data_IF_448824196856
#
_entry.id   IF_448824196856
#
_cell.length_a   1.000
_cell.length_b   1.000
_cell.length_c   1.000
_cell.angle_alpha   90.00
_cell.angle_beta   90.00
_cell.angle_gamma   90.00
#
_symmetry.space_group_name_H-M   'P 1'
#
loop_
_entity.id
_entity.type
_entity.pdbx_description
1 polymer ?
#
# COMPACT_ATOMS: atom_id res chain seq x y z
N UNK A 1 -12.96 10.44 7.71
CA UNK A 1 -13.45 8.79 7.82
C UNK A 1 -14.02 8.74 6.15
N UNK A 2 -14.72 9.17 5.52
CA UNK A 2 -15.40 8.85 4.11
C UNK A 2 -14.64 8.61 3.24
N UNK A 3 -12.83 9.95 3.56
CA UNK A 3 -12.23 10.02 2.19
C UNK A 3 -11.28 8.84 1.74
N UNK A 4 -11.55 7.91 2.82
CA UNK A 4 -10.44 6.65 3.02
C UNK A 4 -11.04 5.62 2.04
N UNK A 5 -12.37 5.18 2.46
CA UNK A 5 -12.99 4.22 1.52
C UNK A 5 -13.22 4.48 -0.10
N UNK A 6 -13.59 5.71 -0.53
CA UNK A 6 -13.58 6.21 -1.77
C UNK A 6 -11.94 6.07 -2.15
N UNK A 7 -10.94 6.11 -2.01
CA UNK A 7 -9.92 5.97 -2.32
C UNK A 7 -8.95 4.53 -2.50
N UNK A 8 -9.89 3.13 -1.88
CA UNK A 8 -9.31 2.33 -1.60
C UNK A 8 -10.42 1.72 -2.70
N UNK A 9 -11.59 2.12 -2.69
CA UNK A 9 -12.71 1.69 -3.20
C UNK A 9 -11.53 1.67 -5.16
N UNK A 10 -11.04 2.98 -5.25
CA UNK A 10 -10.95 3.63 -6.45
C UNK A 10 -9.45 3.04 -7.19
N UNK A 11 -8.39 2.90 -5.56
CA UNK A 11 -7.37 1.81 -6.27
C UNK A 11 -8.08 -0.04 -6.37
N UNK A 12 -8.95 -0.11 -6.12
CA UNK A 12 -9.18 -1.75 -5.73
C UNK A 12 -10.56 -1.90 -7.37
N UNK A 13 -10.65 -1.00 -7.91
CA UNK A 13 -11.24 -0.78 -9.41
C UNK A 13 -10.37 -0.68 -10.56
N UNK A 14 -8.81 -0.07 -10.36
CA UNK A 14 -7.95 0.02 -11.09
C UNK A 14 -7.39 -1.01 -11.13
N UNK A 15 -6.81 -1.50 -10.20
CA UNK A 15 -6.08 -2.86 -10.24
C UNK A 15 -7.10 -4.41 -10.51
N UNK A 16 -8.16 -3.96 -10.20
CA UNK A 16 -9.15 -5.51 -10.31
C UNK A 16 -9.30 -5.66 -9.23
N UNK A 17 -8.53 -5.87 -7.91
CA UNK A 17 -8.24 -6.63 -7.20
C UNK A 17 -8.24 -5.82 -5.85
N UNK A 18 -9.28 -6.47 -4.36
CA UNK A 18 -9.55 -5.43 -3.34
C UNK A 18 -7.84 -5.55 -2.32
N UNK A 19 -7.64 -5.18 -1.60
CA UNK A 19 -6.60 -5.08 -0.61
C UNK A 19 -6.44 -6.38 -0.14
N UNK A 20 -7.59 -6.86 0.56
CA UNK A 20 -7.75 -7.53 1.28
C UNK A 20 -7.37 -9.20 0.10
N UNK A 21 -7.48 -9.38 -1.04
CA UNK A 21 -7.43 -10.07 -2.16
C UNK A 21 -6.12 -10.39 -3.02
N UNK A 22 -5.21 -9.05 -2.80
CA UNK A 22 -3.55 -8.94 -2.72
C UNK A 22 -2.80 -9.07 -2.07
N UNK A 23 -3.48 -8.96 -0.69
CA UNK A 23 -2.87 -9.84 0.80
C UNK A 23 -2.80 -11.25 0.68
N UNK A 24 -4.08 -12.25 0.28
CA UNK A 24 -3.89 -13.47 0.14
C UNK A 24 -3.06 -13.71 -0.54
N UNK A 25 -3.40 -13.06 -2.01
CA UNK A 25 -2.48 -13.83 -3.40
C UNK A 25 -1.20 -13.94 -2.89
N UNK A 26 -0.55 -12.97 -2.29
CA UNK A 26 0.63 -12.57 -2.15
C UNK A 26 0.94 -13.40 -0.21
N UNK A 27 0.21 -13.84 0.21
CA UNK A 27 0.63 -14.58 1.27
C UNK A 27 1.09 -13.70 2.29
N UNK A 28 0.50 -11.76 2.06
CA UNK A 28 1.12 -10.82 3.39
C UNK A 28 0.09 -10.93 4.45
N UNK A 29 0.03 -10.93 5.70
CA UNK A 29 -0.61 -10.42 6.63
C UNK A 29 -0.53 -9.18 7.55
N UNK A 30 -1.98 -8.22 7.84
CA UNK A 30 -1.48 -6.94 8.43
C UNK A 30 0.01 -6.61 9.14
N UNK A 31 0.46 -7.49 9.54
CA UNK A 31 1.83 -7.17 9.99
C UNK A 31 3.09 -6.71 9.27
N UNK A 32 2.59 -7.63 8.05
CA UNK A 32 3.95 -7.44 7.17
C UNK A 32 4.05 -6.71 5.99
N UNK A 33 2.69 -5.74 6.14
CA UNK A 33 2.03 -4.69 5.29
C UNK A 33 2.85 -3.79 5.02
N UNK A 34 3.92 -3.19 5.87
CA UNK A 34 4.77 -2.38 5.90
C UNK A 34 6.58 -2.83 5.91
N UNK A 35 6.15 -3.98 5.55
CA UNK A 35 7.76 -5.08 5.20
C UNK A 35 7.87 -4.85 4.02
N UNK A 36 7.90 -3.94 3.23
CA UNK A 36 8.47 -3.75 1.39
C UNK A 36 9.81 -5.11 1.04
N UNK A 37 10.99 -5.76 1.67
CA UNK A 37 11.57 -6.48 1.61
C UNK A 37 10.60 -7.80 1.18
N UNK A 38 10.30 -8.04 2.29
CA UNK A 38 9.28 -9.44 2.39
C UNK A 38 7.86 -9.48 1.19
N UNK A 39 7.08 -8.32 0.71
CA UNK A 39 6.35 -8.08 -0.23
C UNK A 39 6.99 -8.64 -1.39
N UNK A 40 8.20 -7.81 -1.87
CA UNK A 40 9.00 -7.99 -3.24
C UNK A 40 9.58 -9.49 -3.04
N UNK A 41 10.10 -9.75 -2.40
CA UNK A 41 10.40 -11.37 -2.33
C UNK A 41 9.51 -12.39 -2.54
N UNK A 42 8.28 -12.11 -2.21
CA UNK A 42 7.19 -12.95 -2.39
C UNK A 42 6.37 -13.01 -3.63
N UNK A 43 6.39 -11.54 -3.86
CA UNK A 43 6.15 -11.33 -5.63
C UNK A 43 7.03 -12.06 -6.45
N UNK A 44 8.28 -11.83 -5.90
CA UNK A 44 9.28 -12.54 -7.09
C UNK A 44 9.11 -14.21 -7.18
N UNK A 45 8.43 -14.28 -5.94
CA UNK A 45 9.30 -16.39 -5.87
C UNK A 45 7.63 -16.45 -6.84
N UNK A 46 6.47 -15.88 -6.59
CA UNK A 46 5.51 -16.54 -6.81
C UNK A 46 4.96 -16.19 -8.59
N UNK A 47 5.55 -14.86 -8.66
CA UNK A 47 5.78 -14.36 -10.28
C UNK A 47 6.79 -15.38 -11.22
N UNK A 48 8.11 -16.42 -10.61
CA UNK A 48 8.59 -16.65 -11.30
C UNK A 48 8.16 -18.36 -11.35
N UNK A 49 7.66 -18.79 -10.15
CA UNK A 49 6.55 -19.97 -10.35
C UNK A 49 5.61 -20.23 -11.66
N UNK A 50 5.29 -19.11 -11.44
CA UNK A 50 4.00 -19.20 -12.47
C UNK A 50 3.90 -18.55 -13.80
N UNK A 51 5.62 -18.57 -14.14
CA UNK A 51 6.11 -17.77 -15.16
C UNK A 51 5.50 -19.35 -16.56
N UNK A 52 4.80 -18.49 -17.24
CA UNK A 52 4.41 -19.18 -18.41
C UNK A 52 5.65 -19.36 -19.63
N UNK A 53 6.52 -19.59 -19.29
CA UNK A 53 7.40 -20.36 -20.13
C UNK A 53 8.14 -21.46 -19.52
N UNK A 54 7.94 -21.72 -18.02
CA UNK A 54 7.93 -22.84 -17.29
C UNK A 54 6.37 -23.84 -16.75
N UNK A 55 5.45 -23.64 -17.81
CA UNK A 55 4.18 -23.91 -17.67
C UNK A 55 3.24 -23.62 -16.60
N UNK A 56 3.91 -22.31 -16.50
CA UNK A 56 2.79 -21.43 -15.64
C UNK A 56 1.43 -20.66 -16.14
N UNK A 57 0.75 -20.40 -15.33
CA UNK A 57 -0.52 -19.51 -16.15
C UNK A 57 -0.44 -17.76 -16.23
N UNK A 58 -1.15 -17.34 -17.06
CA UNK A 58 -0.45 -16.46 -17.60
C UNK A 58 -1.18 -15.57 -16.86
N UNK A 59 -2.96 -16.23 -16.55
CA UNK A 59 -4.15 -16.01 -15.62
C UNK A 59 -3.32 -15.36 -14.31
N UNK A 60 -2.85 -16.43 -13.68
CA UNK A 60 -2.24 -16.56 -12.27
C UNK A 60 -1.21 -15.71 -12.22
N UNK A 61 0.10 -15.16 -13.09
CA UNK A 61 0.93 -14.82 -13.05
C UNK A 61 0.44 -13.32 -12.85
N UNK A 62 -0.64 -12.68 -13.77
CA UNK A 62 -1.34 -11.60 -13.92
C UNK A 62 -1.76 -11.28 -12.97
N UNK A 63 -2.52 -12.03 -12.03
CA UNK A 63 -3.05 -12.04 -10.79
C UNK A 63 -1.95 -11.68 -9.54
N UNK A 64 -0.48 -12.00 -10.31
CA UNK A 64 0.47 -12.05 -8.93
C UNK A 64 0.54 -10.15 -9.09
N UNK A 65 0.64 -10.17 -10.14
CA UNK A 65 1.38 -8.44 -11.10
C UNK A 65 0.57 -7.67 -10.35
N UNK A 66 -1.01 -7.78 -10.24
CA UNK A 66 -2.20 -7.02 -9.88
C UNK A 66 -1.83 -6.84 -8.04
N UNK A 67 -1.79 -7.85 -7.50
CA UNK A 67 -1.49 -8.10 -6.45
C UNK A 67 -0.38 -6.78 -5.68
N UNK A 68 0.69 -7.26 -6.17
CA UNK A 68 2.24 -6.27 -6.19
C UNK A 68 1.06 -4.66 -6.35
N UNK A 69 0.81 -3.90 -7.59
CA UNK A 69 0.45 -3.18 -7.35
C UNK A 69 -0.53 -2.54 -6.84
N UNK A 70 -1.64 -3.31 -6.12
CA UNK A 70 -2.29 -2.99 -5.01
C UNK A 70 -1.77 -2.44 -4.04
N UNK A 71 -0.96 -3.82 -3.26
CA UNK A 71 0.29 -3.40 -2.01
C UNK A 71 0.95 -2.30 -2.12
N UNK A 72 1.59 -1.98 -3.60
CA UNK A 72 2.46 -0.75 -3.58
C UNK A 72 1.78 0.67 -3.43
N UNK A 73 0.90 0.65 -3.81
CA UNK A 73 -0.27 1.44 -4.18
C UNK A 73 -1.02 1.89 -2.29
N UNK A 74 -0.94 0.82 -1.38
CA UNK A 74 -1.29 1.18 0.13
C UNK A 74 -0.29 1.81 0.93
N UNK A 75 0.94 1.69 0.58
CA UNK A 75 2.22 1.64 1.16
C UNK A 75 2.44 3.30 0.77
N UNK A 76 2.07 3.36 -0.82
CA UNK A 76 2.40 5.10 -1.12
C UNK A 76 1.31 6.13 -0.22
N UNK A 77 0.22 5.38 -0.14
CA UNK A 77 -0.85 5.98 0.58
C UNK A 77 -0.65 6.43 2.12
N UNK A 78 -0.35 5.59 2.68
CA UNK A 78 0.49 5.31 3.94
C UNK A 78 1.35 5.77 4.41
N UNK A 79 2.65 6.24 3.35
CA UNK A 79 3.55 7.27 3.52
C UNK A 79 3.37 8.47 3.58
N UNK A 80 2.75 9.21 2.26
CA UNK A 80 1.87 10.37 2.16
C UNK A 80 1.17 10.85 3.34
N UNK A 81 -0.07 10.23 4.23
CA UNK A 81 -0.26 10.60 5.17
C UNK A 81 0.77 11.18 6.55
N UNK A 82 1.83 10.16 6.52
CA UNK A 82 2.80 10.26 7.40
C UNK A 82 2.98 11.83 7.47
N UNK A 83 3.76 12.14 6.27
CA UNK A 83 4.21 13.24 5.74
C UNK A 83 3.16 14.34 6.54
N UNK A 84 2.02 14.51 5.87
CA UNK A 84 0.80 15.02 6.42
C UNK A 84 0.33 15.55 7.62
N UNK A 85 0.73 14.13 8.47
CA UNK A 85 0.10 14.73 9.85
C UNK A 85 1.54 15.31 10.15
N UNK A 86 3.16 15.23 9.76
CA UNK A 86 4.07 15.75 10.56
C UNK A 86 4.11 17.17 10.80
N UNK A 87 3.60 17.64 9.11
CA UNK A 87 3.24 18.85 8.92
C UNK A 87 2.35 20.04 9.78
N UNK A 88 1.34 19.38 10.19
CA UNK A 88 0.24 20.02 10.81
C UNK A 88 0.33 20.14 12.10
N UNK A 89 1.66 19.03 12.73
CA UNK A 89 1.95 19.33 14.51
C UNK A 89 3.28 20.53 14.84
N UNK A 90 3.68 21.11 13.41
CA UNK A 90 4.90 21.98 13.54
C UNK A 90 4.26 23.66 13.98
N UNK A 91 2.92 23.99 13.35
CA UNK A 91 2.09 25.25 13.47
C UNK A 91 1.45 25.35 14.58
N UNK A 92 1.86 25.11 16.08
CA UNK A 92 1.30 24.83 17.43
C UNK A 92 2.35 25.17 18.43
N UNK A 93 3.26 26.03 18.22
CA UNK A 93 4.28 26.17 19.15
C UNK A 93 4.19 27.76 19.22
N UNK A 94 3.55 28.49 19.60
CA UNK A 94 3.70 30.15 20.23
C UNK A 94 4.06 31.54 19.38
N UNK A 95 2.61 32.52 19.57
CA UNK A 95 3.49 33.43 20.27
C UNK A 95 2.34 33.71 20.96
N UNK A 96 2.40 33.42 22.51
CA UNK A 96 2.28 34.29 23.53
C UNK A 96 3.15 34.33 24.93
N UNK A 97 3.54 35.17 25.31
CA UNK A 97 3.35 36.46 25.46
C UNK A 97 4.16 37.37 26.21
N UNK A 98 4.61 38.62 25.71
CA UNK A 98 4.84 39.59 25.99
C UNK A 98 4.26 41.05 25.83
N UNK A 99 3.43 41.57 26.63
CA UNK A 99 2.73 42.39 27.04
C UNK A 99 3.35 43.37 27.97
N UNK A 100 4.27 44.27 27.59
CA UNK A 100 4.39 45.15 29.40
C UNK A 100 3.61 46.15 29.39
N UNK A 101 2.90 46.19 30.28
CA UNK A 101 2.82 47.60 31.21
C UNK A 101 2.49 47.32 32.76
#
# INVERSE_FOLDING_TARGET
IYVQQDKTVQADRVTGINLQEAKQILNINDADLNDVEKIQKQYEHLFNLNDKTKGGSFYLQSKIYRAKERLDQELKVSSMENSKNSNRNKQKEDPSDSNPT
#
